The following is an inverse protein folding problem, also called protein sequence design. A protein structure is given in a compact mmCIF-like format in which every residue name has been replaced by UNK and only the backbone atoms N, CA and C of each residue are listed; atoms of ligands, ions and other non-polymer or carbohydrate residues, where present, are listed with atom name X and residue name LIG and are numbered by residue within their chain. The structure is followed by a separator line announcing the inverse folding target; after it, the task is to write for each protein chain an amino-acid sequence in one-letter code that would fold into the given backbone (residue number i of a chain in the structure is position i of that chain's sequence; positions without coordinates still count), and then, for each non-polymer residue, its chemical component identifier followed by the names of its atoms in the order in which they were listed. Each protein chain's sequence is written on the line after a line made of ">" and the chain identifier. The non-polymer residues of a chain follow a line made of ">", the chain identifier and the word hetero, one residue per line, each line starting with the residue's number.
data_IF_630915899361
#
_entry.id   IF_630915899361
#
_cell.length_a   1.000
_cell.length_b   1.000
_cell.length_c   1.000
_cell.angle_alpha   90.00
_cell.angle_beta   90.00
_cell.angle_gamma   90.00
#
_symmetry.space_group_name_H-M   'P 1'
#
loop_
_entity.id
_entity.type
_entity.pdbx_description
1 polymer ?
#
# COMPACT_ATOMS: atom_id res chain seq x y z
N UNK A 1 -3.88 -12.04 33.49
CA UNK A 1 -3.69 -12.59 32.56
C UNK A 1 -4.09 -12.11 31.44
N UNK A 2 -2.96 -11.26 30.67
CA UNK A 2 -2.80 -10.45 29.49
C UNK A 2 -3.47 -11.09 28.19
N UNK A 3 -4.35 -11.72 27.85
CA UNK A 3 -4.48 -12.41 26.60
C UNK A 3 -3.28 -11.75 25.57
N UNK A 4 -2.91 -12.51 24.80
CA UNK A 4 -2.04 -11.45 23.84
C UNK A 4 -3.15 -11.60 22.08
N UNK A 5 -2.64 -10.27 21.91
CA UNK A 5 -3.66 -10.25 20.94
C UNK A 5 -3.47 -10.72 19.81
N UNK A 6 -4.18 -11.73 19.08
CA UNK A 6 -3.83 -12.66 18.14
C UNK A 6 -3.77 -11.53 16.92
N UNK A 7 -2.95 -12.16 16.03
CA UNK A 7 -2.70 -11.04 14.53
C UNK A 7 -3.81 -10.86 13.81
N UNK A 8 -3.89 -9.58 13.24
CA UNK A 8 -4.81 -9.36 12.62
C UNK A 8 -5.04 -10.41 10.94
N UNK A 9 -6.35 -11.12 11.01
CA UNK A 9 -6.69 -12.46 10.36
C UNK A 9 -6.17 -11.70 8.97
N UNK A 10 -5.58 -12.58 8.12
CA UNK A 10 -5.66 -12.00 6.49
C UNK A 10 -6.96 -12.71 5.95
N UNK A 11 -7.17 -11.59 5.37
CA UNK A 11 -8.21 -11.30 4.45
C UNK A 11 -8.25 -12.81 3.32
N UNK A 12 -8.96 -12.73 2.49
CA UNK A 12 -9.04 -13.72 1.13
C UNK A 12 -8.72 -12.53 0.29
N UNK A 13 -7.49 -13.37 -0.63
CA UNK A 13 -7.00 -12.50 -1.11
C UNK A 13 -6.85 -13.33 -2.46
N UNK A 14 -7.84 -12.88 -4.25
CA UNK A 14 -7.31 -13.38 -5.18
C UNK A 14 -5.55 -12.96 -5.54
N UNK A 15 -4.88 -14.33 -5.85
CA UNK A 15 -3.68 -13.66 -7.16
C UNK A 15 -3.98 -13.38 -8.32
N UNK A 16 -3.74 -12.09 -8.77
CA UNK A 16 -3.76 -11.92 -9.97
C UNK A 16 -2.93 -11.08 -10.62
N UNK A 17 -1.76 -11.10 -10.53
CA UNK A 17 -0.61 -10.61 -10.85
C UNK A 17 -0.50 -9.86 -12.30
N UNK A 18 -0.03 -8.62 -12.43
CA UNK A 18 0.22 -7.84 -13.83
C UNK A 18 1.27 -8.20 -13.80
N UNK A 19 1.81 -8.17 -15.51
CA UNK A 19 3.49 -8.50 -15.74
C UNK A 19 4.09 -7.37 -15.28
N UNK A 20 5.28 -8.05 -14.69
CA UNK A 20 6.52 -7.23 -13.91
C UNK A 20 7.51 -8.16 -13.60
N UNK A 21 8.21 -8.09 -14.92
CA UNK A 21 9.32 -8.91 -15.66
C UNK A 21 10.74 -7.77 -15.65
N UNK A 22 11.64 -8.29 -16.02
CA UNK A 22 12.85 -7.75 -15.73
C UNK A 22 12.77 -6.01 -16.31
N UNK A 23 12.72 -5.86 -17.32
CA UNK A 23 12.44 -4.82 -17.98
C UNK A 23 11.91 -3.78 -17.08
N UNK A 24 10.46 -3.87 -16.71
CA UNK A 24 9.56 -3.07 -15.89
C UNK A 24 10.77 -3.04 -14.63
N UNK A 25 11.13 -4.00 -13.64
CA UNK A 25 11.95 -3.75 -12.51
C UNK A 25 13.34 -2.96 -12.91
N UNK A 26 13.97 -2.51 -14.13
CA UNK A 26 14.84 -1.71 -14.37
C UNK A 26 14.16 -0.76 -14.54
N UNK A 27 13.41 -0.31 -14.97
CA UNK A 27 12.55 1.04 -15.34
C UNK A 27 12.03 1.71 -14.24
N UNK A 28 11.63 0.77 -12.99
CA UNK A 28 11.54 1.29 -11.16
C UNK A 28 12.41 1.36 -10.80
N UNK A 29 13.64 0.87 -10.95
CA UNK A 29 14.86 1.11 -10.08
C UNK A 29 15.62 2.29 -10.84
N UNK A 30 15.19 2.81 -11.99
CA UNK A 30 15.64 3.96 -13.04
C UNK A 30 14.76 4.88 -12.59
N UNK A 31 13.29 4.93 -12.47
CA UNK A 31 12.59 5.77 -11.89
C UNK A 31 13.02 5.79 -10.43
N UNK A 32 13.24 4.91 -9.45
CA UNK A 32 13.58 4.91 -8.31
C UNK A 32 15.01 5.80 -7.73
N UNK A 33 15.49 5.75 -9.02
CA UNK A 33 17.08 6.69 -8.55
C UNK A 33 16.66 8.24 -9.05
N UNK A 34 15.38 9.06 -10.18
CA UNK A 34 15.19 10.49 -10.36
C UNK A 34 14.78 10.32 -8.95
N UNK A 35 13.51 10.20 -8.45
CA UNK A 35 12.44 10.78 -7.57
C UNK A 35 13.20 10.07 -6.57
N UNK A 36 13.82 9.44 -6.20
CA UNK A 36 14.24 8.38 -4.52
C UNK A 36 15.50 9.20 -4.16
N UNK A 37 16.82 8.90 -5.52
CA UNK A 37 17.95 9.05 -5.08
C UNK A 37 18.06 7.35 -4.77
N UNK A 38 17.64 6.74 -5.16
CA UNK A 38 17.60 5.15 -4.84
C UNK A 38 17.54 3.82 -5.95
N UNK A 39 18.47 3.74 -6.65
CA UNK A 39 18.15 2.61 -7.68
C UNK A 39 17.89 1.15 -7.27
N UNK A 40 16.89 0.97 -7.11
CA UNK A 40 16.11 -0.19 -6.85
C UNK A 40 14.23 0.05 -7.00
N UNK A 41 13.92 -1.60 -7.57
CA UNK A 41 12.60 -1.81 -7.80
C UNK A 41 11.66 -2.44 -6.24
N UNK A 42 12.80 -2.55 -5.30
CA UNK A 42 12.29 -3.13 -4.40
C UNK A 42 11.74 -2.22 -3.20
N UNK A 43 10.47 -2.72 -2.52
CA UNK A 43 9.48 -1.78 -1.37
C UNK A 43 10.18 -2.55 -0.81
N UNK A 44 11.30 -1.80 0.26
CA UNK A 44 11.13 -2.43 1.66
C UNK A 44 10.86 -1.70 2.95
N UNK A 45 10.55 -2.59 3.90
CA UNK A 45 9.78 -1.65 4.96
C UNK A 45 8.45 -0.42 4.45
N UNK A 46 7.62 -0.83 4.19
CA UNK A 46 6.71 -0.17 3.66
C UNK A 46 5.61 0.78 5.12
N UNK A 47 5.89 2.27 5.03
CA UNK A 47 5.36 2.81 6.01
C UNK A 47 4.15 3.45 6.05
N UNK A 48 3.46 3.67 4.85
CA UNK A 48 2.56 4.54 4.20
C UNK A 48 1.50 3.14 3.78
N UNK A 49 0.26 3.41 3.76
CA UNK A 49 -1.00 2.43 3.20
C UNK A 49 -1.33 3.98 2.40
N UNK A 50 -1.64 3.84 0.94
CA UNK A 50 -1.98 4.90 0.29
C UNK A 50 -3.29 4.42 -0.62
N UNK A 51 -4.77 4.45 -0.42
CA UNK A 51 -5.81 4.42 -0.38
C UNK A 51 -6.09 4.85 -1.78
N UNK A 52 -7.04 4.94 -2.83
CA UNK A 52 -7.34 5.25 -4.23
C UNK A 52 -8.62 4.93 -4.68
N UNK A 53 -8.80 6.20 -5.69
CA UNK A 53 -9.96 5.12 -6.24
C UNK A 53 -9.70 5.14 -7.73
N UNK A 54 -9.90 3.94 -8.48
CA UNK A 54 -9.70 4.05 -9.55
C UNK A 54 -10.54 4.19 -10.88
N UNK A 55 -11.29 5.46 -10.53
CA UNK A 55 -12.29 6.18 -11.86
C UNK A 55 -12.78 4.99 -12.68
N UNK A 56 -13.22 3.94 -12.26
CA UNK A 56 -13.70 2.65 -13.25
C UNK A 56 -14.58 1.99 -12.28
N UNK A 57 -15.17 1.03 -13.72
CA UNK A 57 -16.56 0.31 -12.84
C UNK A 57 -15.99 -0.98 -12.66
N UNK A 58 -15.14 -1.50 -13.25
CA UNK A 58 -14.37 -2.92 -12.63
C UNK A 58 -13.09 -2.80 -12.42
N UNK A 59 -13.02 -4.05 -11.47
CA UNK A 59 -11.22 -4.43 -11.27
C UNK A 59 -10.78 -4.45 -12.80
N UNK A 60 -11.18 -5.33 -13.68
CA UNK A 60 -10.94 -5.68 -14.98
C UNK A 60 -10.09 -4.83 -15.10
N UNK A 61 -11.07 -3.52 -15.92
CA UNK A 61 -10.32 -2.20 -15.79
C UNK A 61 -9.56 -1.82 -15.62
N UNK A 62 -9.25 -1.27 -13.98
CA UNK A 62 -7.66 -1.36 -13.52
C UNK A 62 -6.87 -2.32 -13.90
N UNK A 63 -7.24 -3.66 -14.08
CA UNK A 63 -6.05 -4.47 -14.54
C UNK A 63 -5.59 -4.24 -15.53
N UNK A 64 -6.29 -3.95 -16.86
CA UNK A 64 -6.08 -3.62 -18.14
C UNK A 64 -5.61 -1.92 -18.18
N UNK A 65 -5.39 -1.22 -17.22
CA UNK A 65 -4.53 0.22 -17.02
C UNK A 65 -3.43 -0.52 -17.04
N UNK A 66 -3.14 -1.64 -16.00
CA UNK A 66 -1.76 -1.38 -15.16
C UNK A 66 -1.03 -2.80 -15.68
N UNK A 67 -1.51 -3.33 -16.56
CA UNK A 67 -0.82 -4.48 -17.24
C UNK A 67 0.45 -4.32 -18.66
N UNK A 68 -0.10 -2.73 -18.94
CA UNK A 68 0.40 -3.03 -20.20
C UNK A 68 2.10 -1.70 -19.74
N UNK A 69 2.89 -2.14 -20.13
CA UNK A 69 4.13 -1.43 -19.37
C UNK A 69 4.74 -0.35 -20.50
N UNK A 70 3.78 0.67 -20.34
CA UNK A 70 3.93 1.81 -21.45
C UNK A 70 4.53 3.28 -20.89
N UNK A 71 4.28 4.01 -21.12
CA UNK A 71 4.83 5.65 -20.42
C UNK A 71 2.96 6.07 -19.87
N UNK A 72 3.25 6.21 -18.60
CA UNK A 72 1.53 6.28 -18.13
C UNK A 72 1.16 7.94 -18.91
N UNK A 73 -0.07 8.17 -18.75
CA UNK A 73 -0.58 8.98 -19.79
C UNK A 73 -0.40 10.28 -19.36
N UNK A 74 -0.33 10.54 -17.86
CA UNK A 74 -0.52 12.00 -17.03
C UNK A 74 1.00 12.56 -16.86
N UNK A 75 2.49 11.77 -16.71
CA UNK A 75 3.43 12.15 -16.45
C UNK A 75 4.54 11.36 -17.48
N UNK A 76 3.82 10.88 -18.62
CA UNK A 76 4.66 10.37 -19.61
C UNK A 76 6.08 9.45 -18.94
N UNK A 77 5.84 8.74 -18.09
CA UNK A 77 7.37 8.00 -17.14
C UNK A 77 6.96 6.16 -17.35
N UNK A 78 7.86 5.68 -17.41
CA UNK A 78 8.38 4.21 -17.14
C UNK A 78 8.85 4.11 -15.84
N UNK A 79 8.30 2.99 -15.48
CA UNK A 79 7.04 1.89 -15.79
C UNK A 79 5.84 2.30 -15.82
N UNK A 80 5.05 1.89 -16.28
CA UNK A 80 3.74 2.28 -16.21
C UNK A 80 2.99 2.56 -14.79
N UNK A 81 2.15 3.23 -14.31
CA UNK A 81 1.46 3.15 -12.77
C UNK A 81 0.73 1.61 -12.56
N UNK A 82 1.30 1.90 -11.78
CA UNK A 82 0.21 0.15 -11.34
C UNK A 82 -0.13 0.10 -9.42
N UNK A 83 -0.94 -0.69 -9.03
CA UNK A 83 -1.33 -0.39 -7.41
C UNK A 83 -0.87 -2.37 -6.57
N UNK A 84 -0.96 -2.40 -5.17
CA UNK A 84 -0.50 -3.45 -4.95
C UNK A 84 -1.73 -4.30 -4.68
N UNK A 85 -3.11 -3.71 -4.83
CA UNK A 85 -4.15 -4.77 -4.49
C UNK A 85 -5.50 -3.60 -5.47
N UNK A 86 -5.97 -4.06 -5.84
CA UNK A 86 -7.75 -3.58 -6.17
C UNK A 86 -8.87 -4.38 -5.49
N UNK A 87 -9.53 -2.93 -4.82
CA UNK A 87 -10.86 -4.05 -4.11
C UNK A 87 -12.13 -3.59 -5.13
N UNK A 88 -12.86 -4.70 -5.27
CA UNK A 88 -13.68 -4.63 -6.35
C UNK A 88 -15.40 -4.42 -5.29
N UNK A 89 -16.18 -3.80 -6.08
CA UNK A 89 -17.17 -3.27 -5.32
C UNK A 89 -17.90 -4.67 -4.55
N UNK A 90 -18.11 -5.84 -5.00
CA UNK A 90 -18.11 -6.94 -4.47
C UNK A 90 -17.37 -7.03 -3.24
N UNK A 91 -16.41 -6.55 -2.54
CA UNK A 91 -15.56 -6.84 -1.77
C UNK A 91 -14.35 -7.47 -2.24
N UNK A 92 -14.53 -8.75 -3.51
CA UNK A 92 -13.40 -9.13 -3.77
C UNK A 92 -12.08 -8.42 -3.76
N UNK A 93 -10.85 -8.69 -3.19
CA UNK A 93 -9.70 -8.21 -3.08
C UNK A 93 -8.42 -8.96 -3.70
N UNK A 94 -8.39 -8.08 -5.11
CA UNK A 94 -7.18 -8.75 -6.01
C UNK A 94 -5.79 -8.20 -5.71
N UNK A 95 -4.51 -8.90 -5.58
CA UNK A 95 -3.32 -8.95 -5.61
C UNK A 95 -3.09 -8.79 -6.76
N UNK A 96 -2.35 -7.34 -7.20
CA UNK A 96 -1.56 -6.92 -8.84
C UNK A 96 -0.08 -7.21 -8.48
N UNK A 97 0.56 -7.16 -7.63
CA UNK A 97 1.45 -6.68 -7.32
C UNK A 97 2.60 -6.98 -5.83
N UNK A 98 3.37 -7.89 -5.85
CA UNK A 98 4.34 -8.65 -5.03
C UNK A 98 4.74 -7.08 -3.91
N UNK A 99 4.55 -7.26 -2.56
CA UNK A 99 4.39 -6.50 -1.61
C UNK A 99 6.21 -5.97 -1.03
N UNK A 100 6.86 -6.85 -1.60
CA UNK A 100 8.35 -6.28 -2.28
C UNK A 100 8.40 -5.75 -3.27
N UNK A 101 7.88 -5.21 -3.84
CA UNK A 101 8.25 -4.56 -5.38
C UNK A 101 7.66 -2.99 -5.41
N UNK A 102 8.36 -1.89 -5.63
CA UNK A 102 7.33 -0.74 -5.55
C UNK A 102 6.57 -0.47 -6.46
N UNK A 103 5.49 0.11 -6.64
CA UNK A 103 4.65 0.34 -7.52
C UNK A 103 4.78 2.06 -7.72
N UNK A 104 4.16 2.77 -9.02
CA UNK A 104 3.66 3.91 -9.38
C UNK A 104 2.48 4.04 -8.74
N UNK A 105 2.14 4.64 -8.36
CA UNK A 105 0.74 4.88 -7.85
C UNK A 105 0.17 6.67 -6.76
N UNK A 106 1.76 6.98 -6.21
CA UNK A 106 1.96 8.21 -5.65
C UNK A 106 3.09 9.33 -5.28
N UNK A 107 3.02 10.25 -6.15
CA UNK A 107 4.53 10.63 -6.31
C UNK A 107 4.87 11.22 -5.04
N UNK A 108 6.17 11.38 -5.10
CA UNK A 108 6.92 11.18 -3.28
C UNK A 108 6.76 10.09 -2.59
N UNK A 109 5.93 9.11 -2.63
CA UNK A 109 5.58 8.13 -1.45
C UNK A 109 5.91 6.37 -2.05
N UNK A 110 6.10 6.33 -3.73
CA UNK A 110 6.32 5.21 -3.93
C UNK A 110 7.82 4.14 -3.34
N UNK A 111 8.41 4.99 -2.88
CA UNK A 111 9.01 4.60 -2.48
C UNK A 111 9.33 4.02 -0.72
N UNK A 112 8.04 4.11 0.04
CA UNK A 112 7.07 3.40 0.80
C UNK A 112 6.22 3.08 0.94
N UNK A 113 5.60 3.25 0.05
CA UNK A 113 3.88 3.30 0.37
C UNK A 113 3.23 2.04 0.18
N UNK A 114 2.77 1.33 0.20
CA UNK A 114 1.64 -0.06 -0.23
C UNK A 114 0.03 0.72 -0.73
N UNK A 115 -0.40 0.91 -2.17
CA UNK A 115 -1.32 1.43 -2.97
C UNK A 115 -2.35 0.22 -3.01
N UNK A 116 -3.58 0.91 -2.57
CA UNK A 116 -5.08 0.06 -2.56
C UNK A 116 -6.00 0.73 -3.38
N UNK A 117 -6.22 0.03 -4.83
CA UNK A 117 -7.03 0.64 -5.21
C UNK A 117 -8.83 0.31 -5.11
N UNK A 118 -9.97 1.12 -5.02
CA UNK A 118 -11.21 0.93 -5.22
C UNK A 118 -11.52 1.14 -6.56
N UNK A 119 -12.84 0.01 -6.32
CA UNK A 119 -13.31 0.30 -7.71
C UNK A 119 -14.35 1.06 -7.53
N UNK A 120 -14.56 2.34 -8.18
CA UNK A 120 -15.38 3.23 -7.85
C UNK A 120 -15.21 4.56 -8.83
N UNK A 121 -16.07 5.83 -8.69
CA UNK A 121 -15.89 7.17 -9.37
C UNK A 121 -15.39 8.11 -8.21
N UNK A 122 -15.95 8.16 -6.63
CA UNK A 122 -15.49 8.87 -5.67
C UNK A 122 -15.42 8.15 -4.39
N UNK A 123 -14.68 8.88 -3.29
CA UNK A 123 -14.82 8.41 -2.10
C UNK A 123 -16.32 7.61 -1.47
N UNK A 124 -17.63 8.21 -1.57
CA UNK A 124 -18.75 7.77 -1.32
C UNK A 124 -18.96 6.34 -1.57
N UNK A 125 -18.47 6.06 -3.03
CA UNK A 125 -18.59 4.91 -3.47
C UNK A 125 -18.43 3.57 -2.73
N UNK A 126 -16.96 3.68 -2.29
CA UNK A 126 -16.32 3.13 -1.49
C UNK A 126 -16.86 2.77 0.23
N UNK A 127 -17.10 4.30 0.57
CA UNK A 127 -17.59 4.45 2.20
C UNK A 127 -18.96 3.93 1.81
N UNK A 128 -19.58 4.06 1.38
CA UNK A 128 -21.49 3.64 1.33
C UNK A 128 -21.85 1.97 0.55
N UNK A 129 -20.38 1.16 -0.08
CA UNK A 129 -20.88 -0.14 -0.08
C UNK A 129 -20.28 -0.82 1.13
N UNK A 130 -21.22 -1.19 1.82
CA UNK A 130 -20.41 -2.20 3.14
C UNK A 130 -19.64 -3.26 3.12
N UNK A 131 -19.77 -4.00 1.47
CA UNK A 131 -18.90 -5.13 1.24
C UNK A 131 -17.46 -4.51 0.85
N UNK A 132 -17.49 -3.61 -0.22
CA UNK A 132 -15.93 -2.88 -0.46
C UNK A 132 -15.42 -2.32 0.57
N UNK A 133 -15.98 -1.94 1.59
CA UNK A 133 -15.58 -0.98 2.85
C UNK A 133 -14.86 -2.07 3.64
N UNK A 134 -16.12 -2.93 4.18
CA UNK A 134 -15.81 -4.44 4.89
C UNK A 134 -14.43 -4.79 4.31
N UNK A 135 -13.98 -5.22 3.40
CA UNK A 135 -13.05 -6.01 2.48
C UNK A 135 -11.69 -4.78 2.77
N UNK A 136 -11.69 -4.00 2.43
CA UNK A 136 -11.15 -2.64 2.12
C UNK A 136 -10.25 -2.34 4.13
N UNK A 137 -10.80 -2.21 4.78
CA UNK A 137 -10.74 -2.12 6.04
C UNK A 137 -9.83 -3.73 7.01
N UNK A 138 -10.65 -4.49 6.30
CA UNK A 138 -10.00 -5.76 6.63
C UNK A 138 -8.58 -5.90 6.39
N UNK A 139 -8.32 -5.43 4.69
CA UNK A 139 -7.02 -5.57 4.24
C UNK A 139 -5.70 -4.91 4.91
N UNK A 140 -6.89 -3.46 4.90
CA UNK A 140 -5.87 -2.02 5.87
C UNK A 140 -5.71 -2.59 6.47
N UNK A 141 -6.30 -2.96 7.77
CA UNK A 141 -5.85 -3.73 9.33
C UNK A 141 -4.77 -4.55 9.15
N UNK A 142 -4.95 -6.06 7.96
CA UNK A 142 -4.09 -6.97 8.45
C UNK A 142 -2.73 -6.43 7.63
N UNK A 143 -2.75 -5.40 6.83
CA UNK A 143 -1.26 -4.29 6.00
C UNK A 143 -0.45 -4.18 7.27
N UNK A 144 -1.31 -2.92 7.64
CA UNK A 144 -0.75 -2.19 8.88
C UNK A 144 -0.41 -2.99 10.14
N UNK A 145 -0.76 -4.04 10.81
CA UNK A 145 -0.46 -4.72 11.72
C UNK A 145 0.79 -5.58 11.13
N UNK A 146 0.78 -6.30 9.98
CA UNK A 146 1.75 -7.14 9.34
C UNK A 146 3.60 -5.81 9.06
N UNK A 147 3.30 -4.70 8.97
CA UNK A 147 4.59 -3.94 8.68
C UNK A 147 4.17 -3.09 9.96
N UNK A 148 3.75 -2.52 10.97
CA UNK A 148 3.38 -1.78 11.96
C UNK A 148 3.12 -0.50 11.73
N UNK A 149 2.67 -0.45 10.13
CA UNK A 149 2.16 1.24 10.56
C UNK A 149 0.85 1.78 10.98
N UNK A 150 0.94 2.89 11.16
CA UNK A 150 -0.05 3.75 12.17
C UNK A 150 -1.11 3.59 11.53
N UNK A 151 -2.06 4.02 12.44
CA UNK A 151 -3.49 4.67 11.57
C UNK A 151 -3.16 5.94 10.94
N UNK A 152 -2.52 6.70 11.31
CA UNK A 152 -1.80 7.95 10.85
C UNK A 152 -1.27 7.77 9.54
N UNK A 153 -0.68 6.68 9.51
CA UNK A 153 0.17 6.75 8.31
C UNK A 153 -1.13 5.65 7.42
N UNK A 154 -2.24 5.92 7.69
CA UNK A 154 -3.02 4.79 6.35
C UNK A 154 -4.01 6.15 5.93
N UNK A 155 -3.41 6.80 4.50
CA UNK A 155 -3.64 8.01 4.23
C UNK A 155 -4.38 7.86 2.92
N UNK A 156 -5.27 8.65 2.63
CA UNK A 156 -5.96 8.89 0.83
C UNK A 156 -4.59 9.48 -0.30
N UNK A 157 -4.63 9.58 -1.04
CA UNK A 157 -4.27 10.51 -2.56
C UNK A 157 -3.70 11.75 -2.30
N UNK A 158 -4.92 12.28 -1.55
CA UNK A 158 -5.46 13.73 -1.58
C UNK A 158 -4.58 14.40 -0.13
N UNK A 159 -4.39 13.32 1.02
CA UNK A 159 -3.19 13.48 1.64
C UNK A 159 -1.48 13.44 1.44
N UNK A 160 -1.14 13.08 0.25
CA UNK A 160 -0.01 12.64 -0.08
C UNK A 160 1.23 13.47 0.75
N UNK A 161 0.79 14.85 0.09
CA UNK A 161 1.94 16.04 0.40
C UNK A 161 2.39 16.12 1.97
N UNK A 162 1.23 16.00 2.63
CA UNK A 162 1.56 16.20 4.32
C UNK A 162 1.90 14.76 4.85
N UNK A 163 2.09 13.76 3.85
CA UNK A 163 2.88 12.48 4.57
C UNK A 163 4.31 13.40 5.48
N UNK A 164 4.61 13.03 6.31
CA UNK A 164 6.41 12.99 7.10
C UNK A 164 7.66 12.16 6.12
N UNK A 165 6.90 10.90 5.69
CA UNK A 165 7.70 10.45 4.58
C UNK A 165 7.47 10.95 3.06
N UNK A 166 6.78 11.98 2.59
CA UNK A 166 6.65 12.48 1.65
C UNK A 166 8.24 12.87 0.85
N UNK A 167 8.56 12.09 -0.34
CA UNK A 167 9.99 12.90 -0.65
C UNK A 167 9.85 12.95 -2.15
N UNK A 168 10.46 13.80 -2.42
CA UNK A 168 10.46 14.15 -4.14
C UNK A 168 11.43 14.90 -4.88
N UNK A 169 12.25 14.32 -4.79
CA UNK A 169 13.40 14.67 -6.35
C UNK A 169 13.48 16.02 -6.90
N UNK A 170 12.62 15.33 -8.05
CA UNK A 170 11.80 15.69 -9.05
C UNK A 170 11.01 17.54 -8.99
N UNK A 171 11.67 18.74 -8.80
CA UNK A 171 11.04 20.13 -8.17
C UNK A 171 9.68 20.13 -8.65
N UNK A 172 9.71 19.70 -10.51
CA UNK A 172 8.56 19.84 -10.84
C UNK A 172 7.30 19.04 -10.55
N UNK A 173 7.62 17.86 -9.83
CA UNK A 173 6.33 16.75 -9.19
C UNK A 173 6.89 16.86 -7.91
N UNK A 174 7.19 17.70 -7.03
CA UNK A 174 7.28 18.11 -5.48
C UNK A 174 5.63 18.38 -5.01
N UNK A 175 5.14 19.04 -6.31
CA UNK A 175 3.60 19.39 -5.52
C UNK A 175 2.63 18.15 -5.92
N UNK A 176 2.88 17.59 -6.98
CA UNK A 176 1.69 16.75 -7.46
C UNK A 176 1.14 15.70 -6.60
N UNK A 177 -0.18 15.66 -6.88
CA UNK A 177 -1.21 14.76 -5.86
C UNK A 177 -2.74 15.07 -6.54
N UNK A 178 -3.25 13.66 -5.79
CA UNK A 178 -4.91 13.49 -6.60
C UNK A 178 -5.30 14.28 -5.92
N UNK A 179 -7.02 14.34 -5.63
CA UNK A 179 -7.75 14.53 -5.01
C UNK A 179 -8.39 13.04 -4.06
N UNK A 180 -8.28 12.42 -4.67
CA UNK A 180 -9.16 11.25 -4.06
C UNK A 180 -8.81 10.69 -3.14
N UNK A 181 -10.00 9.65 -1.86
CA UNK A 181 -9.72 9.97 -0.78
C UNK A 181 -9.28 11.15 0.23
N UNK A 182 -10.06 12.19 0.02
CA UNK A 182 -10.05 13.09 1.05
C UNK A 182 -10.26 13.36 2.48
N UNK A 183 -8.90 14.06 3.28
CA UNK A 183 -9.25 14.29 4.35
C UNK A 183 -10.16 14.18 5.19
N UNK A 184 -11.54 14.73 4.84
CA UNK A 184 -12.19 14.44 5.43
C UNK A 184 -13.02 12.85 5.37
N UNK A 185 -13.03 11.95 3.77
CA UNK A 185 -13.41 10.99 3.93
C UNK A 185 -12.36 9.79 4.70
N UNK A 186 -11.15 10.33 4.68
CA UNK A 186 -10.17 9.51 5.31
C UNK A 186 -10.45 9.48 7.09
N UNK A 187 -10.77 10.71 7.42
CA UNK A 187 -11.39 11.00 8.27
C UNK A 187 -12.22 9.48 8.92
N UNK A 188 -13.09 9.49 8.45
CA UNK A 188 -14.29 8.55 8.34
C UNK A 188 -13.87 7.41 8.55
N UNK A 189 -13.13 7.00 7.49
CA UNK A 189 -12.18 5.21 7.32
C UNK A 189 -11.56 5.27 8.56
N UNK A 190 -10.57 6.00 8.78
CA UNK A 190 -9.79 5.89 10.09
C UNK A 190 -10.28 5.62 11.18
N UNK A 191 -11.56 6.48 11.56
CA UNK A 191 -12.33 5.99 12.87
C UNK A 191 -13.04 4.52 12.82
N UNK A 192 -13.42 4.22 11.53
CA UNK A 192 -13.52 2.62 11.32
C UNK A 192 -12.78 1.84 11.67
N UNK A 193 -11.30 2.10 10.84
CA UNK A 193 -10.26 1.10 10.85
C UNK A 193 -9.82 1.29 12.79
N UNK A 194 -9.38 2.34 13.20
CA UNK A 194 -9.68 2.14 14.65
C UNK A 194 -10.22 1.06 15.69
N UNK A 195 -11.65 0.91 14.60
CA UNK A 195 -12.38 0.03 15.66
C UNK A 195 -12.13 -1.46 15.44
N UNK A 196 -11.26 -2.06 14.54
CA UNK A 196 -10.75 -3.37 14.62
C UNK A 196 -9.96 -3.70 15.59
N UNK A 197 -9.51 -2.81 16.36
CA UNK A 197 -8.70 -2.67 17.79
C UNK A 197 -7.39 -2.78 17.35
N UNK A 198 -6.25 -2.69 18.25
CA UNK A 198 -4.66 -2.46 17.96
C UNK A 198 -4.12 -3.49 17.43
N UNK A 199 -3.12 -3.51 16.60
CA UNK A 199 -2.50 -4.74 16.21
C UNK A 199 -1.56 -5.19 17.44
N UNK A 200 -1.19 -6.31 17.24
CA UNK A 200 -0.28 -7.02 18.67
C UNK A 200 1.07 -6.50 18.13
N UNK A 201 1.69 -6.37 19.75
CA UNK A 201 2.82 -5.88 19.71
C UNK A 201 3.83 -7.28 18.80
N UNK A 202 4.70 -7.00 18.47
CA UNK A 202 6.26 -7.90 18.15
C UNK A 202 6.56 -8.54 19.85
N UNK A 203 6.10 -10.08 19.96
CA UNK A 203 6.96 -11.10 20.79
C UNK A 203 8.12 -10.57 20.86
N UNK A 204 8.45 -10.03 21.64
CA UNK A 204 10.18 -10.24 22.47
C UNK A 204 10.32 -11.45 22.11
N UNK A 205 10.96 -12.41 20.95
CA UNK A 205 11.88 -13.30 21.48
C UNK A 205 12.83 -13.37 22.59
N UNK A 206 12.44 -14.12 23.67
CA UNK A 206 13.29 -14.34 24.49
C UNK A 206 14.87 -15.19 23.97
N UNK A 207 15.99 -13.82 24.42
CA UNK A 207 16.78 -14.64 23.53
C UNK A 207 17.02 -15.57 24.64
N UNK A 208 17.02 -16.81 24.19
CA UNK A 208 17.74 -18.36 24.32
C UNK A 208 19.04 -18.19 25.04
N UNK A 209 19.18 -17.96 26.19
CA UNK A 209 20.62 -18.16 26.37
C UNK A 209 21.18 -19.31 26.26
N UNK A 210 22.80 -18.95 25.22
CA UNK A 210 23.58 -20.20 25.18
C UNK A 210 24.23 -20.24 26.58
N UNK A 211 23.59 -21.73 27.43
CA UNK A 211 24.12 -22.02 28.40
C UNK A 211 25.96 -22.09 28.08
N UNK A 212 26.41 -21.28 28.69
CA UNK A 212 28.04 -21.76 28.51
C UNK A 212 28.51 -22.89 29.04
N UNK A 213 28.46 -23.99 28.56
CA UNK A 213 29.16 -25.48 28.87
C UNK A 213 30.72 -25.14 28.91
N UNK A 214 31.32 -24.96 30.16
CA UNK A 214 32.51 -24.58 30.52
C UNK A 214 33.14 -26.06 30.58
N UNK A 215 34.09 -26.28 30.53
CA UNK A 215 35.48 -27.46 30.12
C UNK A 215 35.20 -28.09 31.51
N UNK A 216 35.06 -29.42 31.52
CA UNK A 216 35.41 -30.11 32.59
C UNK A 216 36.51 -30.92 32.65
N UNK A 217 38.01 -30.72 33.43
CA UNK A 217 39.43 -31.06 33.69
C UNK A 217 39.77 -32.21 32.74
#
# INVERSE_FOLDING_TARGET
>A
MLLAASPAPRPAITSWPIPYGQKRKQEMAAYSQRHYGERTWRLRHPRVIVEHMSQTSTAAAVYNTFAPDRPDIELHELPNVCSHFVIGSSGRIFRLVNLRTRCRHTVGLNWTAIGIEHVGYGDGDALGDRRQLRASLQLTQWLRCRFHIRVGDVIGHAESLSSPYHRERVPSLRRQTHGDWSHTSMGVYRRKLRRLGRCPRPSVRAKAGRGEAGPAG
#
